data_IF_553649544465
#
_entry.id   IF_553649544465
#
_cell.length_a   1.000
_cell.length_b   1.000
_cell.length_c   1.000
_cell.angle_alpha   90.00
_cell.angle_beta   90.00
_cell.angle_gamma   90.00
#
_symmetry.space_group_name_H-M   'P 1'
#
loop_
_entity.id
_entity.type
_entity.pdbx_description
1 polymer ?
#
# COMPACT_ATOMS: atom_id res chain seq x y z
N UNK A 1 19.91 -11.80 3.03
CA UNK A 1 21.20 -10.71 3.75
C UNK A 1 20.66 -9.73 4.10
N UNK A 2 20.12 -9.26 5.14
CA UNK A 2 19.10 -7.96 6.02
C UNK A 2 20.27 -6.73 5.32
N UNK A 3 20.12 -5.86 4.59
CA UNK A 3 20.76 -4.72 4.90
C UNK A 3 20.00 -3.03 6.02
N UNK A 4 21.05 -4.11 7.03
CA UNK A 4 20.78 -2.32 8.30
C UNK A 4 20.69 -1.59 7.32
N UNK A 5 19.85 -0.48 7.86
CA UNK A 5 20.36 1.14 6.78
C UNK A 5 20.46 2.12 8.25
N UNK A 6 21.25 2.63 7.90
CA UNK A 6 21.90 3.12 9.19
C UNK A 6 21.36 4.91 8.25
N UNK A 7 20.56 6.01 8.82
CA UNK A 7 20.11 7.25 8.30
C UNK A 7 19.53 8.32 9.46
N UNK A 8 20.12 9.40 9.77
CA UNK A 8 19.56 10.18 11.02
C UNK A 8 18.18 10.34 10.83
N UNK A 9 17.54 10.33 9.86
CA UNK A 9 16.31 10.16 9.66
C UNK A 9 15.14 9.18 10.64
N UNK A 10 15.83 8.50 11.24
CA UNK A 10 15.57 7.09 12.61
C UNK A 10 15.50 7.46 13.68
N UNK A 11 16.56 8.78 13.49
CA UNK A 11 16.76 9.32 14.93
C UNK A 11 15.22 9.17 16.57
N UNK A 12 14.37 9.61 15.64
CA UNK A 12 13.09 9.53 16.23
C UNK A 12 12.58 7.61 16.68
N UNK A 13 12.84 6.96 15.80
CA UNK A 13 12.21 5.84 16.05
C UNK A 13 12.68 5.25 16.59
N UNK A 14 14.25 4.52 16.74
CA UNK A 14 15.42 4.10 16.75
C UNK A 14 16.26 4.54 17.89
N UNK A 15 16.99 4.51 18.72
CA UNK A 15 18.17 5.28 19.26
C UNK A 15 19.60 4.68 18.68
N UNK A 16 19.71 3.86 17.79
CA UNK A 16 20.61 3.27 17.49
C UNK A 16 20.48 3.64 15.51
N UNK A 17 19.75 4.22 15.35
CA UNK A 17 19.44 4.73 14.21
C UNK A 17 19.47 3.27 12.85
N UNK A 18 19.44 2.34 13.15
CA UNK A 18 19.56 1.49 12.13
C UNK A 18 17.76 1.23 12.11
N UNK A 19 17.56 0.60 10.81
CA UNK A 19 16.52 -0.25 10.38
C UNK A 19 16.89 -1.21 9.20
N UNK A 20 16.11 -2.28 9.29
CA UNK A 20 16.16 -3.50 8.56
C UNK A 20 15.11 -2.86 7.36
N UNK A 21 15.88 -2.88 5.74
CA UNK A 21 15.32 -2.69 5.05
C UNK A 21 14.15 -4.45 4.64
N UNK A 22 13.08 -4.45 4.51
CA UNK A 22 11.96 -4.69 4.18
C UNK A 22 11.75 -5.09 2.85
N UNK A 23 11.56 -4.05 2.23
CA UNK A 23 10.75 -3.74 0.84
C UNK A 23 11.03 -2.32 0.35
N UNK A 24 10.29 -2.09 -0.90
CA UNK A 24 10.36 -1.29 -1.22
C UNK A 24 9.40 -1.08 -2.73
N UNK A 25 9.35 0.45 -3.06
CA UNK A 25 8.27 0.53 -4.19
C UNK A 25 8.69 1.88 -4.91
N UNK A 26 7.83 2.25 -6.00
CA UNK A 26 8.52 3.24 -7.29
C UNK A 26 9.00 4.82 -6.71
N UNK A 27 8.36 4.96 -5.26
CA UNK A 27 8.51 6.28 -4.70
C UNK A 27 8.61 6.51 -3.08
N UNK A 28 9.01 4.88 -2.20
CA UNK A 28 8.46 4.41 -0.90
C UNK A 28 9.58 3.60 -0.73
N UNK A 29 10.56 4.07 0.28
CA UNK A 29 11.14 2.46 0.97
C UNK A 29 10.66 1.93 1.82
N UNK A 30 10.80 1.11 2.47
CA UNK A 30 10.09 0.49 3.54
C UNK A 30 11.47 -0.51 4.22
N UNK A 31 11.60 -0.19 5.33
CA UNK A 31 12.08 -0.44 6.91
C UNK A 31 11.29 -1.19 7.97
N UNK A 32 12.11 -1.84 8.56
CA UNK A 32 11.58 -2.24 9.57
C UNK A 32 12.09 -2.08 11.11
N UNK A 33 11.54 -2.00 12.40
CA UNK A 33 12.00 -1.58 13.90
C UNK A 33 12.90 -3.03 14.19
N UNK A 34 14.39 -2.81 14.83
CA UNK A 34 15.07 -4.32 15.17
C UNK A 34 13.70 -4.72 16.24
N UNK A 35 12.90 -4.26 17.08
CA UNK A 35 12.19 -5.13 17.92
C UNK A 35 10.93 -5.42 17.22
N UNK A 36 10.81 -5.19 15.69
CA UNK A 36 9.73 -5.90 14.90
C UNK A 36 8.34 -5.39 15.45
N UNK A 37 8.81 -4.08 16.16
CA UNK A 37 6.59 -3.73 16.10
C UNK A 37 6.63 -2.82 15.03
N UNK A 38 7.12 -2.29 14.47
CA UNK A 38 6.97 -1.11 13.40
C UNK A 38 7.48 -1.38 12.17
N UNK A 39 6.64 -0.72 10.90
CA UNK A 39 7.02 -0.62 9.48
C UNK A 39 6.92 0.78 9.29
N UNK A 40 8.23 1.72 8.80
CA UNK A 40 8.74 2.73 8.35
C UNK A 40 8.47 2.62 6.91
N UNK A 41 8.14 3.46 6.50
CA UNK A 41 7.93 3.44 5.21
C UNK A 41 8.49 5.27 4.93
N UNK A 42 9.42 5.22 4.11
CA UNK A 42 10.59 7.01 3.63
C UNK A 42 9.80 7.00 1.77
N UNK A 43 9.50 7.93 2.21
CA UNK A 43 9.39 8.77 0.42
C UNK A 43 10.49 8.93 0.00
N UNK A 44 10.92 8.38 -1.14
CA UNK A 44 12.07 9.22 -2.30
C UNK A 44 11.86 10.05 -2.57
N UNK A 45 13.07 10.98 -2.33
CA UNK A 45 12.62 12.43 -3.12
C UNK A 45 11.30 13.52 -2.73
N UNK A 46 10.76 13.22 -1.32
CA UNK A 46 10.18 14.23 -0.36
C UNK A 46 10.85 15.02 0.62
N UNK A 47 11.86 15.17 0.41
CA UNK A 47 12.34 16.23 1.61
C UNK A 47 12.28 17.45 1.21
N UNK A 48 11.68 18.40 2.10
CA UNK A 48 11.37 20.31 2.60
C UNK A 48 11.67 20.95 3.38
N UNK A 49 11.02 22.20 3.28
CA UNK A 49 10.25 22.76 4.52
C UNK A 49 9.85 21.91 5.17
N UNK A 50 9.62 22.47 6.78
CA UNK A 50 9.18 21.52 7.63
C UNK A 50 7.22 22.49 7.35
N UNK A 51 7.00 22.94 7.07
CA UNK A 51 5.60 23.70 6.62
C UNK A 51 5.42 22.76 5.29
N UNK A 52 6.31 22.42 4.57
CA UNK A 52 5.62 21.53 3.26
C UNK A 52 5.06 20.18 3.64
N UNK A 53 6.33 19.38 4.89
CA UNK A 53 6.23 18.55 5.18
C UNK A 53 5.00 18.36 6.50
N UNK A 54 4.47 19.24 6.38
CA UNK A 54 3.24 19.25 7.79
C UNK A 54 2.05 19.19 6.68
N UNK A 55 1.86 20.27 5.83
CA UNK A 55 0.92 19.99 4.69
C UNK A 55 0.73 18.73 3.85
N UNK A 56 2.15 18.35 3.72
CA UNK A 56 2.21 16.78 3.25
C UNK A 56 1.40 15.70 4.37
N UNK A 57 2.11 15.99 5.14
CA UNK A 57 1.30 14.81 6.50
C UNK A 57 0.23 14.77 6.80
N UNK A 58 -0.15 15.98 6.95
CA UNK A 58 -1.97 16.41 6.71
C UNK A 58 -2.92 15.60 5.61
N UNK A 59 -2.10 15.27 4.24
CA UNK A 59 -2.87 15.39 3.13
C UNK A 59 -2.88 13.56 3.53
N UNK A 60 -2.09 13.17 3.74
CA UNK A 60 -1.93 11.24 3.93
C UNK A 60 -2.49 11.33 5.07
N UNK A 61 -2.22 12.18 6.01
CA UNK A 61 -3.62 11.62 7.37
C UNK A 61 -5.21 11.40 6.54
N UNK A 62 -5.58 12.90 5.82
CA UNK A 62 -6.89 12.37 5.35
C UNK A 62 -7.12 11.41 4.77
N UNK A 63 -6.21 11.17 3.58
CA UNK A 63 -6.50 10.35 2.68
C UNK A 63 -6.47 8.76 3.38
N UNK A 64 -5.14 8.31 4.35
CA UNK A 64 -5.21 6.76 5.05
C UNK A 64 -6.93 6.91 5.83
N UNK A 65 -7.46 7.64 6.58
CA UNK A 65 -8.63 7.85 7.44
C UNK A 65 -9.48 7.57 6.47
N UNK A 66 -9.68 8.40 5.56
CA UNK A 66 -10.80 8.01 4.54
C UNK A 66 -10.47 6.40 3.68
N UNK A 67 -9.96 6.18 3.40
CA UNK A 67 -9.69 5.09 2.99
C UNK A 67 -9.76 3.77 3.90
N UNK A 68 -9.07 4.01 5.23
CA UNK A 68 -9.96 3.01 6.12
C UNK A 68 -11.26 2.55 6.80
N UNK A 69 -11.73 4.30 6.72
CA UNK A 69 -13.54 4.13 6.55
C UNK A 69 -13.91 3.39 5.71
N UNK A 70 -13.53 3.48 4.84
CA UNK A 70 -13.81 2.61 3.06
C UNK A 70 -13.84 1.39 3.67
N UNK A 71 -12.99 0.71 3.30
CA UNK A 71 -12.33 -0.32 3.99
C UNK A 71 -12.93 -1.07 5.21
N UNK A 72 -13.00 -0.57 6.27
CA UNK A 72 -13.80 -0.70 7.52
C UNK A 72 -12.34 -1.00 8.21
N UNK A 73 -12.49 -0.90 9.95
CA UNK A 73 -11.55 -1.36 10.47
C UNK A 73 -10.94 -2.46 10.70
N UNK A 74 -11.41 -3.71 10.40
CA UNK A 74 -11.20 -5.09 10.30
C UNK A 74 -10.03 -5.47 8.81
N UNK A 75 -10.11 -4.40 8.04
CA UNK A 75 -9.24 -4.43 6.95
C UNK A 75 -8.41 -3.44 6.85
N UNK A 76 -8.11 -2.39 7.98
CA UNK A 76 -7.47 -1.44 7.75
C UNK A 76 -6.18 -1.38 9.15
N UNK A 77 -5.19 -0.96 8.80
CA UNK A 77 -3.92 -0.51 9.75
C UNK A 77 -3.71 1.02 9.97
N UNK A 78 -3.34 1.03 11.35
CA UNK A 78 -3.28 2.74 11.76
C UNK A 78 -1.95 2.87 11.01
N UNK A 79 -1.98 4.77 10.70
CA UNK A 79 -0.59 5.10 10.00
C UNK A 79 -0.57 6.27 11.23
N UNK A 80 0.99 6.54 11.49
CA UNK A 80 1.54 7.64 12.47
C UNK A 80 2.25 7.84 10.90
N UNK A 81 2.48 9.23 10.86
CA UNK A 81 3.31 10.82 10.55
C UNK A 81 4.49 10.96 11.25
N UNK A 82 5.48 10.70 11.28
CA UNK A 82 6.87 11.42 11.48
C UNK A 82 7.19 12.29 10.93
N UNK A 83 7.85 13.61 11.23
CA UNK A 83 8.67 14.29 10.60
C UNK A 83 10.07 14.63 11.53
N UNK A 84 10.83 14.21 10.15
CA UNK A 84 12.50 13.80 10.76
C UNK A 84 13.09 14.69 10.29
N UNK A 85 14.46 15.04 10.64
CA UNK A 85 15.34 15.97 9.74
C UNK A 85 16.14 14.50 8.94
N UNK A 86 16.68 14.53 7.48
CA UNK A 86 17.06 13.56 6.89
C UNK A 86 18.85 13.96 7.11
N UNK A 87 19.60 13.09 6.77
CA UNK A 87 21.36 13.68 6.65
C UNK A 87 21.56 15.02 5.95
N UNK A 88 21.16 15.01 5.11
CA UNK A 88 21.24 16.28 4.37
C UNK A 88 20.40 17.74 5.38
N UNK A 89 19.71 17.58 6.61
CA UNK A 89 19.25 18.49 7.35
C UNK A 89 18.13 19.10 6.73
N UNK A 90 17.59 18.49 5.92
CA UNK A 90 16.00 18.61 5.46
C UNK A 90 14.90 17.94 6.19
N UNK A 91 13.76 18.24 6.27
CA UNK A 91 12.59 17.70 6.96
C UNK A 91 12.06 16.92 5.77
N UNK A 92 12.08 15.78 6.52
CA UNK A 92 11.57 14.63 5.26
C UNK A 92 10.21 13.57 6.49
N UNK A 93 9.60 13.37 5.78
CA UNK A 93 7.62 12.85 6.29
C UNK A 93 8.29 11.21 6.07
N UNK A 94 7.97 10.52 7.44
CA UNK A 94 8.10 9.13 7.52
C UNK A 94 6.14 8.58 8.01
N UNK A 95 6.24 7.68 6.93
CA UNK A 95 4.58 6.81 7.74
C UNK A 95 5.25 5.95 8.28
N UNK A 96 4.59 5.54 9.67
CA UNK A 96 4.97 4.51 10.52
C UNK A 96 3.61 3.46 10.58
N UNK A 97 3.48 2.28 10.64
CA UNK A 97 2.74 1.63 10.26
C UNK A 97 3.03 0.14 11.25
N UNK A 98 2.36 -0.45 12.42
CA UNK A 98 2.15 -1.31 13.18
C UNK A 98 3.35 -2.85 11.85
N UNK A 99 4.12 -3.23 12.39
CA UNK A 99 4.20 -4.40 11.86
C UNK A 99 3.47 -5.75 11.54
N UNK A 100 3.43 -6.51 10.73
CA UNK A 100 2.98 -7.61 11.05
C UNK A 100 3.68 -8.65 10.39
N UNK A 101 4.54 -9.41 11.77
CA UNK A 101 5.38 -10.20 11.01
C UNK A 101 4.65 -11.22 10.23
N UNK A 102 3.87 -12.19 10.31
CA UNK A 102 3.08 -13.13 9.25
C UNK A 102 2.49 -12.85 8.24
N UNK A 103 2.34 -11.35 8.04
CA UNK A 103 1.24 -10.98 7.21
C UNK A 103 1.90 -11.33 5.86
N UNK A 104 1.04 -11.98 4.70
CA UNK A 104 1.66 -12.30 3.58
C UNK A 104 0.68 -11.40 2.45
N UNK A 105 1.47 -10.71 1.44
CA UNK A 105 0.57 -10.13 0.55
C UNK A 105 -0.19 -11.27 -0.68
N UNK A 106 -1.16 -10.72 -0.89
CA UNK A 106 -2.36 -12.05 -1.47
C UNK A 106 -1.30 -12.51 -2.38
N UNK A 107 -1.10 -11.74 -3.50
CA UNK A 107 0.53 -12.06 -4.30
C UNK A 107 1.07 -13.42 -4.10
N UNK A 108 1.19 -13.30 -3.02
CA UNK A 108 2.29 -14.37 -2.34
C UNK A 108 1.60 -15.78 -1.89
N UNK A 109 0.76 -15.85 -1.70
CA UNK A 109 -0.16 -16.86 -1.26
C UNK A 109 -0.51 -18.04 -2.16
N UNK A 110 -0.08 -18.81 -1.72
CA UNK A 110 -0.84 -20.52 -2.29
C UNK A 110 -2.02 -21.03 -2.07
N UNK A 111 -2.93 -20.33 -2.80
CA UNK A 111 -4.45 -20.61 -2.13
C UNK A 111 -4.93 -22.27 -2.45
N UNK A 112 -3.98 -23.13 -2.76
CA UNK A 112 -3.68 -24.78 -3.18
C UNK A 112 -3.48 -25.28 -1.33
N UNK A 113 -2.97 -25.11 -0.62
CA UNK A 113 -2.68 -25.21 0.59
C UNK A 113 -4.04 -24.54 1.48
N UNK A 114 -4.99 -24.37 1.16
CA UNK A 114 -5.77 -23.68 1.96
C UNK A 114 -6.87 -24.78 1.97
N UNK A 115 -7.86 -24.84 3.30
CA UNK A 115 -9.15 -25.61 3.00
C UNK A 115 -10.37 -24.70 1.78
N UNK A 116 -11.52 -25.19 1.69
CA UNK A 116 -12.13 -24.56 1.20
C UNK A 116 -13.18 -23.82 2.02
N UNK A 117 -13.14 -23.67 3.33
CA UNK A 117 -13.26 -23.10 4.20
C UNK A 117 -12.82 -22.03 4.37
N UNK A 118 -11.21 -22.17 4.70
CA UNK A 118 -10.79 -20.67 4.69
C UNK A 118 -10.42 -20.23 3.20
N UNK A 119 -10.59 -20.75 2.19
CA UNK A 119 -10.65 -19.99 0.60
C UNK A 119 -12.44 -19.28 0.61
N UNK A 120 -13.43 -20.23 0.83
CA UNK A 120 -14.37 -19.05 1.48
C UNK A 120 -14.72 -18.08 2.08
N UNK A 121 -13.47 -18.09 3.19
CA UNK A 121 -13.73 -16.79 4.51
C UNK A 121 -12.72 -15.98 3.85
N UNK A 122 -12.02 -15.74 2.73
CA UNK A 122 -10.68 -15.02 2.26
C UNK A 122 -11.58 -14.14 1.26
N UNK A 123 -12.23 -15.54 0.43
CA UNK A 123 -13.15 -14.60 -0.64
C UNK A 123 -14.64 -13.42 0.01
N UNK A 124 -14.80 -13.56 0.90
CA UNK A 124 -16.01 -13.30 1.64
C UNK A 124 -15.74 -12.27 2.04
N UNK A 125 -14.65 -11.83 2.90
CA UNK A 125 -13.73 -10.59 3.20
C UNK A 125 -13.23 -9.73 2.18
N UNK A 126 -13.32 -10.55 0.97
CA UNK A 126 -12.79 -9.71 -0.52
C UNK A 126 -13.67 -8.94 -1.05
N UNK A 127 -14.87 -9.71 -0.89
CA UNK A 127 -15.91 -9.31 -1.36
C UNK A 127 -17.09 -7.85 -0.70
N UNK A 128 -16.51 -8.01 0.55
CA UNK A 128 -16.92 -6.81 1.88
C UNK A 128 -15.92 -5.70 1.29
N UNK A 129 -14.91 -5.67 1.15
CA UNK A 129 -13.84 -5.01 0.86
C UNK A 129 -13.93 -3.79 -0.55
N UNK A 130 -14.07 -5.06 -1.52
CA UNK A 130 -14.77 -4.88 -3.15
C UNK A 130 -16.36 -3.88 -2.89
N UNK A 131 -17.50 -4.11 -2.35
CA UNK A 131 -19.08 -3.62 -2.23
C UNK A 131 -18.42 -2.29 -1.41
N UNK A 132 -17.85 -1.95 -0.34
CA UNK A 132 -17.67 -0.83 0.35
C UNK A 132 -16.68 0.23 -0.21
N UNK A 133 -15.76 0.13 -1.27
CA UNK A 133 -15.08 0.69 -1.86
C UNK A 133 -15.83 0.59 -3.29
N UNK A 134 -16.61 0.00 -3.84
CA UNK A 134 -17.54 0.55 -5.47
C UNK A 134 -18.61 1.60 -4.65
N UNK A 135 -19.14 1.34 -3.61
CA UNK A 135 -19.65 2.01 -3.01
C UNK A 135 -19.42 3.68 -2.69
N UNK A 136 -18.21 3.71 -1.98
CA UNK A 136 -17.36 4.80 -2.12
C UNK A 136 -17.41 5.62 -3.31
N UNK A 137 -16.97 4.70 -4.30
CA UNK A 137 -16.46 5.32 -5.66
C UNK A 137 -17.76 6.05 -6.30
N UNK A 138 -18.93 5.31 -6.04
CA UNK A 138 -20.29 5.82 -6.49
C UNK A 138 -20.96 6.87 -5.81
N UNK A 139 -20.11 7.21 -4.74
CA UNK A 139 -20.69 8.11 -3.97
C UNK A 139 -20.08 9.76 -3.60
N UNK A 140 -18.59 9.36 -3.92
CA UNK A 140 -17.30 10.25 -4.05
C UNK A 140 -16.60 10.26 -5.00
N UNK A 141 -16.74 9.65 -6.37
CA UNK A 141 -15.68 9.50 -7.40
C UNK A 141 -14.33 9.13 -6.74
N UNK A 142 -14.04 8.43 -5.92
CA UNK A 142 -12.74 7.94 -5.32
C UNK A 142 -12.89 6.78 -4.56
N UNK A 143 -11.54 6.00 -4.56
CA UNK A 143 -11.61 4.59 -4.23
C UNK A 143 -9.84 4.28 -3.45
N UNK A 144 -10.01 3.22 -2.25
CA UNK A 144 -8.61 2.71 -2.07
C UNK A 144 -8.16 1.92 -3.62
N UNK A 145 -6.93 2.18 -3.49
CA UNK A 145 -5.91 1.36 -4.49
C UNK A 145 -5.67 0.02 -4.12
N UNK A 146 -6.24 -1.46 -4.17
CA UNK A 146 -6.11 -2.43 -3.80
C UNK A 146 -5.16 -3.75 -4.29
N UNK A 147 -4.83 -2.55 -5.31
CA UNK A 147 -3.82 -4.27 -6.34
C UNK A 147 -2.38 -4.42 -5.92
N UNK A 148 -2.40 -2.63 -5.79
CA UNK A 148 -0.65 -2.35 -5.89
C UNK A 148 0.52 -2.93 -7.26
N UNK A 149 1.53 -2.62 -6.67
CA UNK A 149 2.67 -2.92 -7.43
C UNK A 149 4.20 -2.97 -6.81
N UNK A 150 4.46 -3.64 -6.62
CA UNK A 150 5.88 -4.46 -6.09
C UNK A 150 6.59 -4.01 -7.85
N UNK A 151 8.14 -3.43 -7.22
CA UNK A 151 9.19 -3.37 -8.11
C UNK A 151 9.99 -3.87 -7.88
N UNK A 152 10.83 -5.12 -8.53
CA UNK A 152 12.36 -5.52 -7.75
C UNK A 152 13.79 -4.68 -7.54
N UNK A 153 13.43 -4.00 -8.90
CA UNK A 153 14.80 -2.77 -8.80
C UNK A 153 14.38 -1.44 -9.37
N UNK A 154 15.13 -0.50 -9.44
CA UNK A 154 14.77 0.80 -10.24
C UNK A 154 14.88 0.59 -11.64
N UNK A 155 15.65 -0.17 -12.10
CA UNK A 155 15.57 -0.39 -13.68
C UNK A 155 14.41 -0.94 -14.84
N UNK A 156 13.83 -1.91 -13.88
CA UNK A 156 12.74 -2.64 -14.21
C UNK A 156 11.59 -1.55 -14.03
N UNK A 157 11.25 -0.43 -13.16
CA UNK A 157 10.49 0.29 -13.23
C UNK A 157 10.67 1.41 -13.99
N UNK A 158 11.68 2.01 -14.53
CA UNK A 158 12.07 2.72 -15.53
C UNK A 158 11.34 2.33 -16.82
N UNK A 159 11.81 1.14 -16.98
CA UNK A 159 11.38 0.13 -18.09
C UNK A 159 9.75 0.20 -18.32
N UNK A 160 9.46 -0.21 -17.25
CA UNK A 160 7.58 0.03 -17.27
C UNK A 160 6.83 1.44 -17.24
N UNK A 161 8.10 2.04 -16.73
CA UNK A 161 7.24 3.70 -16.81
C UNK A 161 7.17 4.20 -18.59
N UNK A 162 8.00 3.73 -19.04
CA UNK A 162 8.31 4.27 -20.50
C UNK A 162 6.56 4.16 -21.52
N UNK A 163 6.48 5.26 -22.12
CA UNK A 163 4.86 5.33 -22.69
C UNK A 163 4.41 4.48 -23.36
N UNK A 164 5.55 3.06 -24.08
CA UNK A 164 5.17 2.13 -25.28
C UNK A 164 4.51 1.30 -24.72
N UNK A 165 5.60 1.35 -23.08
CA UNK A 165 4.42 -0.32 -22.15
C UNK A 165 3.21 -0.08 -21.70
N UNK A 166 2.36 1.29 -22.17
CA UNK A 166 1.23 1.61 -21.54
C UNK A 166 0.34 0.45 -22.48
N UNK A 167 0.44 -0.21 -23.07
CA UNK A 167 -0.53 -0.86 -23.78
C UNK A 167 -0.10 -2.20 -22.96
N UNK A 168 0.64 -2.90 -22.87
CA UNK A 168 1.11 -4.22 -22.16
C UNK A 168 0.45 -3.98 -20.48
N UNK A 169 0.94 -2.50 -19.97
CA UNK A 169 0.40 -2.33 -18.92
C UNK A 169 -0.71 -2.43 -18.07
N UNK A 170 -1.65 -1.71 -19.63
CA UNK A 170 -2.91 -2.04 -19.23
C UNK A 170 -3.40 -3.11 -19.48
N UNK A 171 -2.97 -4.14 -20.15
CA UNK A 171 -3.34 -5.39 -20.87
C UNK A 171 -3.11 -6.26 -19.38
N UNK A 172 -1.67 -5.99 -19.04
CA UNK A 172 -1.37 -6.91 -17.34
C UNK A 172 -2.30 -6.47 -16.31
N UNK A 173 -2.78 -5.45 -16.41
CA UNK A 173 -3.70 -5.04 -15.45
C UNK A 173 -5.22 -5.41 -15.52
N UNK A 174 -5.88 -5.76 -16.53
CA UNK A 174 -6.96 -5.49 -16.42
C UNK A 174 -7.13 -7.49 -16.82
N UNK A 175 -6.20 -8.33 -17.15
CA UNK A 175 -6.16 -9.20 -17.62
C UNK A 175 -5.51 -10.69 -16.20
N UNK A 176 -3.97 -10.09 -15.95
CA UNK A 176 -2.92 -10.66 -15.04
C UNK A 176 -3.05 -10.33 -13.78
N UNK A 177 -3.62 -9.37 -13.35
CA UNK A 177 -3.79 -8.67 -11.69
C UNK A 177 -5.60 -8.94 -11.11
N UNK A 178 -5.59 -10.05 -10.79
CA UNK A 178 -7.00 -10.01 -9.50
C UNK A 178 -6.80 -9.83 -8.59
N UNK A 179 -7.60 -9.42 -7.27
CA UNK A 179 -7.84 -8.86 -6.37
C UNK A 179 -6.69 -10.16 -5.58
N UNK A 180 -6.89 -11.20 -5.64
CA UNK A 180 -6.38 -12.52 -5.46
C UNK A 180 -4.37 -12.63 -5.53
N UNK A 181 -4.63 -11.58 -6.10
CA UNK A 181 -2.81 -11.62 -6.93
C UNK A 181 -2.81 -10.02 -6.42
N UNK A 182 -3.14 -9.37 -5.32
CA UNK A 182 -2.86 -8.18 -4.58
C UNK A 182 -1.79 -7.98 -4.02
N UNK A 183 -0.75 -6.66 -4.14
CA UNK A 183 0.36 -6.71 -3.13
C UNK A 183 0.20 -5.52 -2.14
N UNK A 184 -0.89 -4.25 -2.00
CA UNK A 184 -1.51 -3.27 -1.48
C UNK A 184 -2.29 -4.53 0.08
N UNK A 185 -2.63 -5.71 -0.60
CA UNK A 185 -3.59 -6.37 0.51
C UNK A 185 -2.57 -7.35 0.97
N UNK A 186 -2.34 -7.91 2.65
CA UNK A 186 -1.87 -8.60 2.72
C UNK A 186 -2.97 -9.69 3.76
N UNK A 187 -2.82 -11.26 3.93
CA UNK A 187 -3.32 -11.81 4.93
C UNK A 187 -2.36 -12.13 6.20
N UNK A 188 -2.96 -11.62 7.06
CA UNK A 188 -2.37 -12.07 8.24
C UNK A 188 -2.60 -13.28 8.98
N UNK A 189 -1.82 -13.93 9.99
CA UNK A 189 -1.97 -14.93 10.50
C UNK A 189 -2.89 -15.48 10.83
N UNK A 190 -3.55 -16.98 11.38
CA UNK A 190 -4.27 -17.08 12.05
C UNK A 190 -4.13 -16.81 13.49
N UNK A 191 -5.83 -16.83 14.65
CA UNK A 191 -6.75 -17.41 14.43
C UNK A 191 -7.80 -16.35 13.71
N UNK A 192 -7.82 -14.99 13.44
CA UNK A 192 -8.50 -14.35 12.87
C UNK A 192 -8.48 -13.75 10.85
N UNK A 193 -7.16 -14.01 10.66
CA UNK A 193 -6.83 -14.48 9.39
C UNK A 193 -7.65 -13.10 8.69
N UNK A 194 -7.37 -12.14 8.55
CA UNK A 194 -8.10 -10.76 8.20
C UNK A 194 -6.89 -9.94 7.11
N UNK A 195 -8.02 -9.53 6.34
CA UNK A 195 -7.04 -9.24 5.13
C UNK A 195 -7.06 -7.60 5.56
N UNK A 196 -5.99 -7.18 5.09
CA UNK A 196 -5.48 -5.66 5.47
C UNK A 196 -4.86 -4.98 4.59
N UNK A 197 -5.67 -3.71 4.35
CA UNK A 197 -4.60 -3.11 3.46
C UNK A 197 -3.37 -2.45 3.81
N UNK A 198 -2.16 -2.35 3.25
CA UNK A 198 -1.36 -1.70 3.54
C UNK A 198 -0.68 -0.07 3.10
N UNK A 199 -1.78 -0.27 1.89
CA UNK A 199 -1.02 1.34 1.53
C UNK A 199 -2.34 1.88 0.95
N UNK A 200 -1.95 3.46 1.38
CA UNK A 200 -2.65 4.88 1.73
C UNK A 200 -2.48 5.56 0.87
N UNK A 201 -1.43 5.65 -0.08
CA UNK A 201 -1.50 6.74 -1.07
C UNK A 201 -2.51 6.91 -1.80
N UNK A 202 -2.75 8.84 -1.90
CA UNK A 202 -3.91 8.95 -2.90
C UNK A 202 -2.65 9.39 -4.41
N UNK A 203 -4.21 9.24 -5.31
CA UNK A 203 -3.67 9.81 -6.57
C UNK A 203 -3.45 10.76 -6.35
N UNK A 204 -2.19 11.60 -6.86
CA UNK A 204 -2.06 13.15 -6.85
C UNK A 204 -1.66 13.34 -8.17
N UNK A 205 -1.95 13.17 -9.31
CA UNK A 205 -2.12 13.37 -10.76
C UNK A 205 -3.25 14.24 -10.95
N UNK A 206 -3.66 15.09 -11.98
CA UNK A 206 -4.57 15.37 -12.35
C UNK A 206 -5.99 15.06 -12.10
N UNK A 207 -6.44 16.14 -12.05
CA UNK A 207 -8.58 15.84 -12.15
C UNK A 207 -8.53 14.50 -13.10
N UNK A 208 -8.51 14.79 -14.22
CA UNK A 208 -8.97 14.27 -15.51
C UNK A 208 -8.22 12.49 -15.25
N UNK A 209 -7.04 12.42 -15.14
CA UNK A 209 -6.05 11.54 -14.60
C UNK A 209 -7.08 10.85 -13.49
N UNK A 210 -7.39 11.25 -12.59
CA UNK A 210 -8.00 10.59 -11.43
C UNK A 210 -9.37 9.89 -11.99
N UNK A 211 -10.21 10.62 -12.31
CA UNK A 211 -11.13 9.99 -12.84
C UNK A 211 -10.86 9.13 -13.56
N UNK A 212 -10.89 8.78 -14.64
CA UNK A 212 -10.05 7.81 -15.71
C UNK A 212 -9.51 6.68 -14.58
N UNK A 213 -8.58 6.60 -13.90
CA UNK A 213 -7.51 6.13 -13.01
C UNK A 213 -8.78 5.38 -12.15
N UNK A 214 -9.62 6.13 -11.40
CA UNK A 214 -10.61 5.71 -10.60
C UNK A 214 -11.86 4.93 -11.11
N UNK A 215 -12.27 5.62 -12.21
CA UNK A 215 -12.94 4.82 -13.45
C UNK A 215 -12.40 3.19 -13.96
N UNK A 216 -11.41 2.99 -14.35
CA UNK A 216 -11.23 1.81 -14.82
C UNK A 216 -10.32 0.95 -13.38
N UNK A 217 -9.90 1.46 -11.95
CA UNK A 217 -10.10 0.53 -11.07
C UNK A 217 -11.64 0.12 -10.29
N UNK A 218 -13.22 1.01 -10.68
CA UNK A 218 -14.22 0.65 -10.34
C UNK A 218 -14.80 -0.25 -11.20
N UNK A 219 -14.22 -0.65 -12.72
CA UNK A 219 -14.55 -1.56 -13.14
C UNK A 219 -13.25 -2.81 -13.69
N UNK A 220 -12.44 -2.77 -12.74
CA UNK A 220 -11.50 -4.33 -12.39
C UNK A 220 -11.92 -4.45 -10.81
N UNK A 221 -12.54 -3.97 -10.16
CA UNK A 221 -13.60 -4.18 -8.72
C UNK A 221 -14.77 -5.08 -9.40
N UNK A 222 -15.44 -4.60 -10.20
CA UNK A 222 -16.75 -5.09 -10.21
C UNK A 222 -16.15 -6.45 -11.32
N UNK A 223 -15.36 -6.82 -12.37
CA UNK A 223 -14.75 -7.47 -12.53
C UNK A 223 -14.84 -8.48 -11.26
N UNK A 224 -13.83 -8.43 -10.50
CA UNK A 224 -12.84 -9.34 -9.33
C UNK A 224 -14.46 -10.04 -8.48
N UNK A 225 -15.40 -9.12 -8.36
CA UNK A 225 -16.76 -9.45 -7.86
C UNK A 225 -17.01 -10.31 -8.09
N UNK A 226 -17.25 -10.18 -9.70
CA UNK A 226 -18.20 -11.30 -10.65
C UNK A 226 -17.33 -12.70 -10.59
N UNK A 227 -15.93 -12.67 -10.37
CA UNK A 227 -15.03 -13.46 -10.39
C UNK A 227 -15.08 -14.36 -9.10
N UNK A 228 -15.19 -13.69 -8.09
CA UNK A 228 -14.97 -14.24 -7.02
C UNK A 228 -16.54 -14.92 -6.27
N UNK A 229 -17.37 -14.26 -7.01
CA UNK A 229 -19.15 -15.05 -6.27
C UNK A 229 -18.61 -16.30 -7.70
#
# INVERSE_FOLDING_TARGET
>A
MSTLHYDPIFASIDIDLHLERVGGGNETEVYCTDDRRYVVKVKSDQAGSVAEMLAQARLLRRAARRFATVVGPAHSIPNYFLIARNQHGEAQLLVLQPFHETATPLFHIDYTQFSFTQRLAIASKLLDIIRRSLIAYGKRGWMPDLYGRSSRNPAERERLNRWYMFPWRLWSFLIQRNLLRANNLMLTAPPSAHIILVDYDPVTRSKLYQRIYYAIRAFLFVRDFILIC
#
